data_IF_762334252316
#
_entry.id   IF_762334252316
#
_cell.length_a   1.000
_cell.length_b   1.000
_cell.length_c   1.000
_cell.angle_alpha   90.00
_cell.angle_beta   90.00
_cell.angle_gamma   90.00
#
_symmetry.space_group_name_H-M   'P 1'
#
loop_
_entity.id
_entity.type
_entity.pdbx_description
1 polymer ?
#
# COMPACT_ATOMS: atom_id res chain seq x y z
N UNK A 1 -45.83 -16.59 -1.94
CA UNK A 1 -45.44 -15.71 -3.63
C UNK A 1 -44.99 -14.29 -3.42
N UNK A 2 -45.16 -13.56 -2.11
CA UNK A 2 -44.48 -11.92 -1.64
C UNK A 2 -43.15 -12.50 -1.16
N UNK A 3 -42.63 -13.25 -0.85
CA UNK A 3 -41.27 -13.49 0.13
C UNK A 3 -40.25 -13.59 -0.35
N UNK A 4 -40.81 -14.46 -1.78
CA UNK A 4 -39.59 -14.53 -2.62
C UNK A 4 -39.34 -13.50 -3.26
N UNK A 5 -40.02 -12.19 -3.79
CA UNK A 5 -39.73 -11.04 -4.43
C UNK A 5 -39.12 -10.68 -3.52
N UNK A 6 -39.19 -10.70 -2.20
CA UNK A 6 -38.36 -9.89 -1.30
C UNK A 6 -37.14 -10.62 -1.50
N UNK A 7 -36.70 -11.84 -1.55
CA UNK A 7 -35.37 -12.76 -1.32
C UNK A 7 -34.40 -12.16 -2.46
N UNK A 8 -35.34 -12.02 -3.42
CA UNK A 8 -34.58 -11.87 -4.94
C UNK A 8 -34.09 -10.42 -5.10
N UNK A 9 -34.65 -9.41 -3.68
CA UNK A 9 -34.19 -8.03 -4.73
C UNK A 9 -32.65 -7.59 -3.50
N UNK A 10 -33.32 -8.96 -2.32
CA UNK A 10 -31.78 -8.38 -1.12
C UNK A 10 -30.81 -8.93 -1.92
N UNK A 11 -31.16 -10.03 -2.63
CA UNK A 11 -29.89 -10.89 -3.23
C UNK A 11 -29.16 -10.09 -4.59
N UNK A 12 -29.89 -9.34 -5.11
CA UNK A 12 -29.54 -8.46 -6.33
C UNK A 12 -28.94 -7.18 -5.46
N UNK A 13 -29.29 -6.80 -4.51
CA UNK A 13 -28.89 -5.63 -3.97
C UNK A 13 -27.37 -6.01 -3.18
N UNK A 14 -27.13 -6.60 -2.76
CA UNK A 14 -25.95 -7.33 -2.09
C UNK A 14 -24.72 -7.74 -3.26
N UNK A 15 -25.18 -8.24 -4.63
CA UNK A 15 -24.19 -8.11 -5.66
C UNK A 15 -23.61 -6.82 -5.75
N UNK A 16 -23.92 -5.45 -5.73
CA UNK A 16 -23.72 -4.28 -6.42
C UNK A 16 -22.54 -3.62 -5.03
N UNK A 17 -22.80 -4.39 -4.08
CA UNK A 17 -21.39 -3.68 -3.27
C UNK A 17 -20.08 -4.58 -3.86
N UNK A 18 -19.72 -4.94 -4.25
CA UNK A 18 -18.40 -5.58 -4.54
C UNK A 18 -17.24 -4.99 -5.27
N UNK A 19 -16.51 -3.68 -4.46
CA UNK A 19 -15.46 -3.21 -5.39
C UNK A 19 -14.39 -4.07 -4.81
N UNK A 20 -14.02 -4.82 -5.74
CA UNK A 20 -12.48 -5.23 -5.73
C UNK A 20 -11.26 -3.99 -6.16
N UNK A 21 -10.77 -3.92 -4.42
CA UNK A 21 -9.88 -3.29 -4.88
C UNK A 21 -8.29 -3.68 -4.94
N UNK A 22 -8.17 -3.59 -6.37
CA UNK A 22 -6.65 -4.33 -7.08
C UNK A 22 -5.81 -3.52 -6.62
N UNK A 23 -4.63 -3.62 -5.82
CA UNK A 23 -3.47 -3.44 -5.75
C UNK A 23 -2.49 -3.60 -7.64
N UNK A 24 -2.26 -2.72 -8.09
CA UNK A 24 -1.25 -2.78 -9.06
C UNK A 24 -0.11 -2.80 -9.00
N UNK A 25 0.50 -4.16 -9.33
CA UNK A 25 2.10 -4.76 -9.00
C UNK A 25 2.73 -4.17 -10.31
N UNK A 26 3.95 -3.30 -9.92
CA UNK A 26 4.72 -2.70 -10.82
C UNK A 26 5.92 -3.61 -10.82
N UNK A 27 6.48 -4.33 -12.21
CA UNK A 27 7.85 -4.87 -12.63
C UNK A 27 8.32 -6.26 -12.34
N UNK A 28 9.04 -6.21 -12.17
CA UNK A 28 9.83 -7.97 -11.87
C UNK A 28 9.49 -8.07 -9.91
N UNK A 29 9.04 -8.98 -9.13
CA UNK A 29 9.64 -9.27 -8.16
C UNK A 29 10.61 -9.30 -7.47
N UNK A 30 10.82 -8.56 -6.43
CA UNK A 30 12.35 -8.50 -6.05
C UNK A 30 12.76 -9.49 -5.18
N UNK A 31 14.08 -9.83 -5.22
CA UNK A 31 14.73 -10.92 -5.36
C UNK A 31 15.00 -11.25 -3.84
N UNK A 32 15.31 -9.83 -3.03
CA UNK A 32 15.11 -10.41 -1.35
C UNK A 32 13.98 -9.91 -0.97
N UNK A 33 13.83 -11.35 0.22
CA UNK A 33 12.48 -11.48 0.75
C UNK A 33 12.54 -11.07 2.18
N UNK A 34 13.58 -10.39 2.60
CA UNK A 34 13.82 -9.62 4.18
C UNK A 34 13.36 -8.43 3.88
N UNK A 35 12.60 -7.57 4.18
CA UNK A 35 11.91 -5.99 4.11
C UNK A 35 12.65 -5.42 5.77
N UNK A 36 13.53 -5.09 5.70
CA UNK A 36 14.43 -3.97 6.61
C UNK A 36 13.01 -2.74 6.83
N UNK A 37 12.69 -2.63 8.18
CA UNK A 37 12.47 -1.35 8.67
C UNK A 37 13.22 0.05 7.61
N UNK A 38 12.32 1.05 7.95
CA UNK A 38 12.65 2.20 7.42
C UNK A 38 13.46 3.17 9.03
N UNK A 39 12.17 3.03 10.39
CA UNK A 39 12.73 2.95 11.62
C UNK A 39 13.96 2.44 11.97
N UNK A 40 14.49 1.13 11.60
CA UNK A 40 15.51 0.40 12.23
C UNK A 40 17.10 1.16 11.21
N UNK A 41 16.82 1.29 10.04
CA UNK A 41 17.67 1.81 9.05
C UNK A 41 18.03 3.81 10.07
N UNK A 42 16.90 4.39 10.01
CA UNK A 42 16.67 5.67 11.21
C UNK A 42 17.86 5.58 12.41
N UNK A 43 17.99 4.48 12.96
CA UNK A 43 17.98 4.64 14.25
C UNK A 43 19.63 4.30 13.91
N UNK A 44 20.39 2.93 13.17
CA UNK A 44 21.32 3.21 12.72
C UNK A 44 21.97 3.14 11.37
N UNK A 45 21.97 4.20 10.93
CA UNK A 45 22.34 4.56 9.43
C UNK A 45 23.85 3.48 9.06
N UNK A 46 24.50 3.66 9.95
CA UNK A 46 25.87 3.28 9.75
C UNK A 46 25.83 1.59 9.39
N UNK A 47 25.19 0.93 9.94
CA UNK A 47 25.00 -0.40 9.76
C UNK A 47 24.78 -1.11 8.38
N UNK A 48 24.19 -0.24 8.04
CA UNK A 48 23.43 0.10 6.64
C UNK A 48 24.15 0.37 5.65
N UNK A 49 25.16 1.13 5.36
CA UNK A 49 25.89 1.77 4.73
C UNK A 49 25.98 0.57 3.67
N UNK A 50 25.91 0.82 2.54
CA UNK A 50 26.92 -0.21 0.81
C UNK A 50 25.54 -1.94 0.99
N UNK A 51 24.68 -1.69 1.71
CA UNK A 51 23.93 -3.09 1.60
C UNK A 51 22.70 -2.73 1.03
N UNK A 52 22.52 -3.62 0.23
CA UNK A 52 21.52 -3.57 -1.03
C UNK A 52 19.93 -4.61 0.87
N UNK A 53 19.50 -3.44 0.48
CA UNK A 53 18.23 -3.86 1.22
C UNK A 53 16.82 -3.46 0.78
N UNK A 54 15.81 -4.68 0.63
CA UNK A 54 14.25 -4.15 0.57
C UNK A 54 13.20 -3.28 1.81
N UNK A 55 12.54 -2.26 1.57
CA UNK A 55 11.95 -1.56 2.45
C UNK A 55 10.50 -1.10 1.73
N UNK A 56 9.89 -1.65 2.98
CA UNK A 56 8.29 -1.43 2.29
C UNK A 56 7.74 -0.15 3.25
N UNK A 57 7.08 0.75 2.68
CA UNK A 57 6.43 2.04 2.88
C UNK A 57 5.41 2.60 2.54
N UNK A 58 4.74 3.15 2.93
CA UNK A 58 3.63 4.51 2.29
C UNK A 58 4.36 5.16 1.75
N UNK A 59 4.37 5.78 0.16
CA UNK A 59 5.12 7.11 -0.39
C UNK A 59 3.88 8.32 -0.03
N UNK A 60 4.49 9.35 0.42
CA UNK A 60 3.57 10.58 0.90
C UNK A 60 3.55 11.34 0.31
N UNK A 61 5.02 11.27 -0.70
CA UNK A 61 5.45 12.76 -1.32
C UNK A 61 6.49 12.60 -2.81
N UNK A 62 5.54 12.64 -3.94
CA UNK A 62 6.83 12.58 -4.56
C UNK A 62 6.79 13.86 -5.69
N UNK A 63 8.12 14.60 -5.87
CA UNK A 63 7.89 15.58 -6.38
C UNK A 63 8.83 15.33 -7.92
N UNK A 64 7.72 15.79 -8.90
CA UNK A 64 8.18 15.15 -10.37
C UNK A 64 9.35 16.07 -11.32
N UNK A 65 8.88 17.20 -10.30
CA UNK A 65 9.53 18.41 -11.45
C UNK A 65 10.73 18.95 -10.90
N UNK A 66 11.87 17.99 -9.90
CA UNK A 66 12.88 18.19 -9.41
C UNK A 66 14.04 17.08 -9.76
N UNK A 67 13.75 16.22 -9.90
CA UNK A 67 14.36 14.68 -9.91
C UNK A 67 13.69 13.82 -9.04
N UNK A 68 13.88 12.40 -9.49
CA UNK A 68 12.89 11.26 -9.46
C UNK A 68 13.09 10.85 -7.55
N UNK A 69 12.78 11.54 -6.92
CA UNK A 69 12.94 11.70 -5.41
C UNK A 69 11.16 11.08 -5.32
N UNK A 70 11.30 10.70 -4.11
CA UNK A 70 10.02 10.15 -3.06
C UNK A 70 10.25 10.19 -2.20
N UNK A 71 9.55 10.84 -1.23
CA UNK A 71 9.35 10.44 0.31
C UNK A 71 8.71 9.15 0.74
N UNK A 72 8.94 8.46 1.47
CA UNK A 72 8.06 7.22 1.96
C UNK A 72 7.86 7.49 3.86
N UNK A 73 6.78 7.19 3.91
CA UNK A 73 6.62 7.11 5.59
C UNK A 73 7.59 5.99 6.98
N UNK A 74 8.22 6.50 7.82
CA UNK A 74 9.22 5.93 8.79
C UNK A 74 8.61 4.44 8.52
N UNK A 75 7.19 4.70 9.32
CA UNK A 75 6.53 3.75 9.89
C UNK A 75 4.97 3.08 9.52
N UNK A 76 4.92 2.00 9.75
CA UNK A 76 4.06 1.37 8.56
C UNK A 76 2.80 1.93 9.01
N UNK A 77 2.44 2.38 10.03
CA UNK A 77 1.01 3.01 10.74
C UNK A 77 0.71 3.89 9.93
N UNK A 78 1.35 4.82 9.52
CA UNK A 78 0.67 6.16 8.43
C UNK A 78 -0.66 5.88 7.52
N UNK A 79 -1.65 5.53 8.30
CA UNK A 79 -2.83 5.65 7.04
C UNK A 79 -2.84 6.72 6.30
N UNK A 80 -3.10 5.93 5.17
CA UNK A 80 -3.53 7.01 3.89
C UNK A 80 -4.53 7.58 3.89
N UNK A 81 -4.46 9.10 4.68
CA UNK A 81 -5.69 10.06 4.38
C UNK A 81 -5.23 10.40 3.36
N UNK A 82 -6.69 10.06 1.98
CA UNK A 82 -6.95 11.08 1.20
C UNK A 82 -7.18 12.73 1.48
N UNK A 83 -6.13 12.91 0.84
CA UNK A 83 -5.50 14.55 1.02
C UNK A 83 -7.08 15.48 1.11
N UNK A 84 -6.71 16.16 2.25
CA UNK A 84 -7.81 17.51 2.44
C UNK A 84 -7.16 18.73 1.83
#
# INVERSE_FOLDING_TARGET
MKSWLGVMFVLLFVGLFSSSLHAQSFGEPLSLKETTSISAILENPDSFVGKTLQVRGLVVNVCTSRGCWMSMAGSFNSTCRPGS
#
